data_IF_958076203603
#
_entry.id   IF_958076203603
#
_cell.length_a   1.000
_cell.length_b   1.000
_cell.length_c   1.000
_cell.angle_alpha   90.00
_cell.angle_beta   90.00
_cell.angle_gamma   90.00
#
_symmetry.space_group_name_H-M   'P 1'
#
loop_
_entity.id
_entity.type
_entity.pdbx_description
1 polymer ?
#
# COMPACT_ATOMS: atom_id res chain seq x y z
N UNK A 1 -30.21 -62.13 46.92
CA UNK A 1 -29.44 -61.15 46.26
C UNK A 1 -28.78 -60.91 44.95
N UNK A 2 -29.38 -60.07 44.84
CA UNK A 2 -29.32 -59.62 43.53
C UNK A 2 -27.91 -58.22 43.49
N UNK A 3 -27.08 -58.36 42.91
CA UNK A 3 -25.82 -57.28 42.51
C UNK A 3 -26.19 -56.47 41.31
N UNK A 4 -26.66 -55.30 41.23
CA UNK A 4 -26.87 -54.33 39.95
C UNK A 4 -25.58 -53.92 39.47
N UNK A 5 -25.48 -53.85 38.56
CA UNK A 5 -23.91 -53.80 37.72
C UNK A 5 -24.49 -52.12 37.10
N UNK A 6 -23.89 -51.36 37.46
CA UNK A 6 -24.23 -49.86 37.03
C UNK A 6 -23.46 -49.68 35.63
N UNK A 7 -23.70 -49.88 34.07
CA UNK A 7 -22.60 -49.51 33.37
C UNK A 7 -22.33 -47.99 32.98
N UNK A 8 -21.49 -46.91 33.20
CA UNK A 8 -21.31 -45.80 33.49
C UNK A 8 -21.04 -45.36 31.74
N UNK A 9 -22.22 -45.04 31.24
CA UNK A 9 -21.70 -44.20 30.13
C UNK A 9 -20.86 -43.24 29.57
N UNK A 10 -19.87 -43.14 28.97
CA UNK A 10 -18.81 -42.14 28.36
C UNK A 10 -19.29 -41.89 27.19
N UNK A 11 -20.07 -40.29 27.43
CA UNK A 11 -19.95 -40.04 25.89
C UNK A 11 -18.75 -38.97 26.28
N UNK A 12 -18.05 -39.40 24.64
CA UNK A 12 -17.11 -38.91 24.42
C UNK A 12 -17.75 -37.34 23.19
N UNK A 13 -17.84 -36.27 23.52
CA UNK A 13 -17.88 -35.46 22.98
C UNK A 13 -16.59 -34.86 22.11
N UNK A 14 -16.97 -35.12 20.87
CA UNK A 14 -16.11 -34.66 19.34
C UNK A 14 -16.26 -33.48 19.60
N UNK A 15 -15.51 -32.31 19.92
CA UNK A 15 -15.87 -30.71 19.45
C UNK A 15 -15.04 -30.78 17.97
N UNK A 16 -15.63 -30.88 16.45
CA UNK A 16 -15.42 -30.64 15.54
C UNK A 16 -15.29 -28.95 15.82
N UNK A 17 -14.32 -28.72 15.26
CA UNK A 17 -13.57 -27.10 15.22
C UNK A 17 -13.98 -26.73 13.88
N UNK A 18 -15.13 -26.22 13.34
CA UNK A 18 -14.95 -25.93 11.89
C UNK A 18 -14.63 -24.67 11.63
N UNK A 19 -13.48 -24.73 10.99
CA UNK A 19 -12.74 -23.48 10.12
C UNK A 19 -13.56 -22.96 9.21
N UNK A 20 -14.50 -22.14 9.91
CA UNK A 20 -14.48 -20.71 8.71
C UNK A 20 -13.54 -20.44 7.69
N UNK A 21 -13.51 -21.45 7.03
CA UNK A 21 -12.80 -20.65 5.96
C UNK A 21 -13.52 -19.71 4.91
N UNK A 22 -13.17 -18.29 5.48
CA UNK A 22 -14.20 -17.37 4.65
C UNK A 22 -13.36 -16.80 3.31
N UNK A 23 -14.35 -17.23 2.34
CA UNK A 23 -13.69 -17.56 0.67
C UNK A 23 -13.07 -16.30 0.57
N UNK A 24 -11.86 -16.50 0.30
CA UNK A 24 -11.02 -15.49 -0.24
C UNK A 24 -11.57 -14.90 -1.51
N UNK A 25 -12.21 -13.41 -1.16
CA UNK A 25 -12.56 -12.98 -2.09
C UNK A 25 -12.14 -12.95 -3.51
N UNK A 26 -12.46 -13.27 -4.58
CA UNK A 26 -11.69 -13.45 -5.57
C UNK A 26 -11.70 -12.51 -6.50
N UNK A 27 -10.60 -11.69 -6.52
CA UNK A 27 -10.61 -10.52 -7.24
C UNK A 27 -11.08 -10.69 -8.64
N UNK A 28 -11.59 -9.56 -8.90
CA UNK A 28 -11.71 -9.40 -10.03
C UNK A 28 -10.91 -8.98 -11.37
N UNK A 29 -10.72 -9.64 -12.64
CA UNK A 29 -9.25 -8.73 -13.11
C UNK A 29 -10.26 -7.84 -13.98
N UNK A 30 -9.11 -6.77 -13.63
CA UNK A 30 -9.70 -5.41 -14.23
C UNK A 30 -8.13 -5.03 -15.67
N UNK A 31 -9.18 -4.60 -16.52
CA UNK A 31 -8.12 -4.19 -17.93
C UNK A 31 -7.32 -3.00 -17.64
N UNK A 32 -5.94 -3.00 -18.01
CA UNK A 32 -5.47 -1.65 -18.02
C UNK A 32 -4.45 -1.97 -19.24
N UNK A 33 -3.05 -0.96 -19.33
CA UNK A 33 -2.05 -1.15 -19.63
C UNK A 33 -1.09 -1.02 -18.68
N UNK A 34 0.56 -1.02 -19.33
CA UNK A 34 1.50 -1.14 -18.57
C UNK A 34 2.58 -0.30 -19.79
N UNK A 35 3.41 0.47 -19.11
CA UNK A 35 4.81 0.71 -19.76
C UNK A 35 5.60 0.92 -18.31
N UNK A 36 7.01 1.63 -19.05
CA UNK A 36 8.14 1.41 -18.08
C UNK A 36 9.10 2.34 -17.89
N UNK A 37 9.51 2.81 -16.80
CA UNK A 37 10.36 3.94 -16.80
C UNK A 37 11.52 3.27 -15.53
N UNK A 38 12.93 4.45 -15.40
CA UNK A 38 13.90 4.55 -14.30
C UNK A 38 14.60 3.77 -14.73
N UNK A 39 15.18 3.14 -16.18
CA UNK A 39 16.55 2.20 -15.98
C UNK A 39 16.45 0.69 -15.92
N UNK A 40 17.26 0.46 -17.20
CA UNK A 40 17.33 -1.57 -16.13
C UNK A 40 17.54 -1.83 -14.77
N UNK A 41 18.07 -1.22 -14.06
CA UNK A 41 18.17 -1.39 -12.55
C UNK A 41 16.80 -0.41 -11.65
N UNK A 42 16.20 -0.14 -12.81
CA UNK A 42 15.23 0.43 -11.59
C UNK A 42 15.65 1.73 -10.33
N UNK A 43 16.63 1.91 -10.38
CA UNK A 43 17.19 3.13 -9.62
C UNK A 43 16.82 4.85 -9.96
N UNK A 44 16.05 5.08 -10.92
CA UNK A 44 15.59 6.32 -11.19
C UNK A 44 14.00 6.08 -10.62
N UNK A 45 13.87 4.86 -10.34
CA UNK A 45 12.43 4.69 -9.93
C UNK A 45 12.27 5.03 -8.51
N UNK A 46 13.29 5.66 -7.55
CA UNK A 46 13.59 5.59 -6.26
C UNK A 46 12.91 7.27 -5.98
N UNK A 47 12.22 7.90 -5.39
CA UNK A 47 11.76 9.17 -5.08
C UNK A 47 10.55 9.10 -6.25
N UNK A 48 9.33 9.91 -5.92
CA UNK A 48 8.39 10.17 -6.32
C UNK A 48 6.78 10.70 -5.60
N UNK A 49 5.70 11.14 -6.49
CA UNK A 49 4.77 11.99 -5.74
C UNK A 49 4.22 11.14 -4.50
N UNK A 50 4.41 9.74 -3.97
CA UNK A 50 4.09 9.51 -3.07
C UNK A 50 4.99 9.58 -1.60
N UNK A 51 6.08 10.40 -1.76
CA UNK A 51 6.96 11.28 -0.99
C UNK A 51 7.88 9.88 0.11
N UNK A 52 7.88 8.86 -0.88
CA UNK A 52 8.63 8.33 0.05
C UNK A 52 10.21 7.91 -0.23
N UNK A 53 10.74 8.95 -0.62
CA UNK A 53 12.68 9.11 -1.04
C UNK A 53 12.82 7.58 -1.79
N UNK A 54 13.76 7.20 -0.98
CA UNK A 54 14.48 5.96 -1.70
C UNK A 54 13.53 4.71 -1.07
N UNK A 55 13.20 4.04 -2.04
CA UNK A 55 12.11 3.08 -2.12
C UNK A 55 12.64 1.62 -1.43
N UNK A 56 14.07 1.58 -1.40
CA UNK A 56 15.29 0.57 -0.77
C UNK A 56 14.76 0.60 0.72
N UNK A 57 15.01 1.63 1.30
CA UNK A 57 15.60 2.09 2.56
C UNK A 57 13.82 1.60 3.16
N UNK A 58 13.00 2.57 2.75
CA UNK A 58 11.40 2.15 2.94
C UNK A 58 10.79 0.74 2.93
N UNK A 59 11.70 -0.16 2.29
CA UNK A 59 11.09 -1.50 2.18
C UNK A 59 9.99 -1.69 0.81
N UNK A 60 10.27 -0.59 0.17
CA UNK A 60 9.09 -1.31 -1.51
C UNK A 60 9.91 -1.48 -2.57
N UNK A 61 11.38 -1.45 -2.30
CA UNK A 61 12.07 -1.54 -3.69
C UNK A 61 11.69 -1.31 -5.11
N UNK A 62 12.55 -2.45 -6.14
CA UNK A 62 12.24 -2.36 -7.53
C UNK A 62 10.75 -2.40 -7.93
N UNK A 63 10.05 -3.43 -7.14
CA UNK A 63 8.99 -3.88 -7.52
C UNK A 63 8.17 -2.66 -7.25
N UNK A 64 7.72 -1.48 -8.01
CA UNK A 64 6.76 -0.49 -7.93
C UNK A 64 6.32 0.18 -9.10
N UNK A 65 5.45 1.09 -9.03
CA UNK A 65 4.93 1.84 -10.29
C UNK A 65 3.97 2.93 -9.70
N UNK A 66 4.21 3.59 -11.05
CA UNK A 66 3.34 5.01 -10.82
C UNK A 66 2.19 5.04 -11.32
N UNK A 67 0.79 5.45 -11.47
CA UNK A 67 -0.12 4.77 -11.53
C UNK A 67 -0.31 6.47 -11.79
N UNK A 68 -0.97 5.99 -13.31
CA UNK A 68 -2.19 7.11 -14.08
C UNK A 68 -2.87 7.81 -13.22
N UNK A 69 -3.71 9.14 -13.92
CA UNK A 69 -4.45 9.73 -13.22
C UNK A 69 -5.92 9.27 -12.35
N UNK A 70 -6.39 8.19 -13.45
CA UNK A 70 -7.53 7.09 -13.11
C UNK A 70 -6.92 6.44 -11.34
N UNK A 71 -5.78 5.99 -11.33
CA UNK A 71 -5.72 5.11 -10.13
C UNK A 71 -4.53 5.81 -8.86
N UNK A 72 -4.25 7.11 -9.43
CA UNK A 72 -3.64 7.35 -8.31
C UNK A 72 -4.42 8.03 -7.00
N UNK A 73 -5.90 8.64 -7.67
CA UNK A 73 -6.37 9.43 -7.08
C UNK A 73 -6.44 10.16 -5.65
N UNK A 74 -5.39 11.44 -5.98
CA UNK A 74 -4.84 12.71 -5.33
C UNK A 74 -3.66 11.82 -4.49
N UNK A 75 -3.33 10.54 -4.46
CA UNK A 75 -2.01 10.30 -3.63
C UNK A 75 -2.80 8.99 -2.71
N UNK A 76 -4.30 9.19 -2.52
CA UNK A 76 -4.63 8.24 -1.31
C UNK A 76 -4.81 6.23 -2.00
N UNK A 77 -4.05 6.28 -3.10
CA UNK A 77 -3.37 4.96 -3.49
C UNK A 77 -2.26 4.67 -3.05
N UNK A 78 -1.34 5.98 -2.74
CA UNK A 78 -0.27 5.76 -2.28
C UNK A 78 0.63 4.30 -1.39
N UNK A 79 1.51 3.41 -1.73
CA UNK A 79 1.17 2.30 -0.88
C UNK A 79 0.87 1.43 -1.21
N UNK A 80 -0.55 1.07 -1.91
CA UNK A 80 -1.45 -0.09 -2.40
C UNK A 80 -0.63 -1.00 -3.25
N UNK A 81 -0.96 -1.98 -3.11
CA UNK A 81 -0.53 -3.55 -3.61
C UNK A 81 -1.00 -3.71 -5.16
N UNK A 82 -0.76 -4.17 -6.15
CA UNK A 82 -1.54 -4.55 -7.49
C UNK A 82 -0.61 -6.01 -8.00
N UNK A 83 -1.62 -6.75 -8.13
CA UNK A 83 -0.78 -7.83 -9.09
C UNK A 83 -1.12 -7.88 -10.15
N UNK A 84 -0.42 -7.72 -11.28
CA UNK A 84 -0.19 -7.09 -12.50
C UNK A 84 0.05 -8.50 -13.23
N UNK A 85 -0.86 -8.90 -14.65
CA UNK A 85 -0.65 -9.86 -15.43
C UNK A 85 -0.53 -9.38 -16.77
N UNK A 86 0.17 -9.67 -17.44
CA UNK A 86 0.24 -9.48 -18.97
C UNK A 86 -0.87 -9.92 -19.70
N UNK A 87 -2.02 -8.96 -20.41
CA UNK A 87 -2.72 -10.26 -21.31
C UNK A 87 -2.70 -10.73 -22.47
N UNK A 88 -2.59 -11.87 -22.60
CA UNK A 88 -1.56 -12.89 -23.66
C UNK A 88 -2.50 -12.91 -24.82
N UNK A 89 -3.79 -12.94 -24.83
CA UNK A 89 -4.49 -12.68 -25.68
C UNK A 89 -5.17 -11.69 -26.07
N UNK A 90 -3.66 -10.52 -26.09
CA UNK A 90 -4.21 -9.07 -26.52
C UNK A 90 -2.70 -8.64 -27.31
N UNK A 91 -1.60 -9.22 -27.08
CA UNK A 91 -0.35 -9.30 -27.46
C UNK A 91 0.45 -10.28 -27.22
N UNK A 92 1.47 -10.86 -28.75
CA UNK A 92 2.36 -11.76 -28.41
C UNK A 92 4.07 -11.23 -27.57
N UNK A 93 3.89 -9.90 -27.13
CA UNK A 93 5.25 -9.42 -26.64
C UNK A 93 4.87 -9.62 -25.04
N UNK A 94 3.59 -10.37 -24.68
CA UNK A 94 3.64 -10.85 -23.21
C UNK A 94 4.73 -12.20 -22.81
N UNK A 95 4.72 -12.23 -21.33
CA UNK A 95 5.36 -13.25 -20.93
C UNK A 95 4.79 -14.65 -20.56
N UNK A 96 3.68 -15.44 -21.20
CA UNK A 96 3.12 -16.20 -20.81
C UNK A 96 3.25 -16.92 -19.12
N UNK A 97 2.14 -17.04 -18.33
CA UNK A 97 1.92 -16.98 -16.89
C UNK A 97 3.12 -16.43 -15.84
N UNK A 98 3.00 -15.37 -16.28
CA UNK A 98 4.14 -14.51 -15.57
C UNK A 98 2.33 -13.22 -14.57
N UNK A 99 3.49 -13.16 -13.95
CA UNK A 99 2.46 -12.12 -12.68
C UNK A 99 3.75 -11.58 -11.59
N UNK A 100 3.53 -10.24 -11.38
CA UNK A 100 3.97 -9.54 -10.56
C UNK A 100 3.25 -8.66 -9.51
N UNK A 101 3.36 -8.47 -8.40
CA UNK A 101 3.18 -7.61 -7.22
C UNK A 101 4.23 -6.39 -7.08
N UNK A 102 3.59 -5.23 -7.49
CA UNK A 102 3.62 -3.64 -7.46
C UNK A 102 3.35 -3.13 -6.09
N UNK A 103 4.48 -2.06 -5.63
CA UNK A 103 3.73 -1.06 -4.50
C UNK A 103 3.89 0.39 -5.33
N UNK A 104 2.51 1.06 -5.11
CA UNK A 104 2.06 2.27 -6.30
C UNK A 104 3.07 3.20 -5.20
N UNK A 105 4.05 3.76 -5.72
CA UNK A 105 5.08 4.77 -4.76
C UNK A 105 5.10 6.12 -5.45
N UNK A 106 4.51 6.30 -7.25
CA UNK A 106 4.53 7.46 -7.74
C UNK A 106 3.69 7.75 -8.61
N UNK A 107 3.22 8.52 -9.25
CA UNK A 107 2.37 9.41 -10.17
C UNK A 107 2.57 9.64 -11.52
N UNK A 108 1.85 8.97 -12.57
CA UNK A 108 2.48 9.12 -13.99
C UNK A 108 1.20 10.55 -14.51
N UNK A 109 1.37 11.93 -14.56
CA UNK A 109 1.19 12.92 -14.95
C UNK A 109 0.61 12.29 -16.58
N UNK A 110 -0.63 13.11 -16.74
CA UNK A 110 -1.40 13.03 -18.00
C UNK A 110 -0.36 14.14 -18.72
N UNK A 111 -0.23 13.98 -20.24
CA UNK A 111 0.18 14.47 -21.47
C UNK A 111 -0.65 14.48 -22.03
N UNK A 112 -1.32 16.17 -21.74
CA UNK A 112 -2.50 16.45 -22.92
C UNK A 112 -1.61 16.89 -24.16
N UNK A 113 -0.73 17.32 -24.61
CA UNK A 113 -0.06 17.42 -25.78
C UNK A 113 -0.76 16.32 -26.60
N UNK A 114 -0.59 14.76 -26.15
CA UNK A 114 -0.34 13.43 -26.73
C UNK A 114 -1.65 12.73 -26.67
N UNK A 115 -2.51 12.39 -27.81
CA UNK A 115 -3.43 11.37 -27.69
C UNK A 115 -3.13 10.17 -26.67
N UNK A 116 -3.70 10.01 -26.21
CA UNK A 116 -4.11 8.62 -25.19
C UNK A 116 -3.12 7.26 -25.35
N UNK A 117 -3.69 7.17 -26.86
CA UNK A 117 -2.99 6.19 -27.58
C UNK A 117 -1.67 5.98 -28.34
N UNK A 118 -1.08 7.53 -28.41
CA UNK A 118 0.02 7.50 -28.57
C UNK A 118 0.40 8.42 -27.78
N UNK A 119 1.50 8.16 -26.88
CA UNK A 119 2.18 9.28 -26.14
C UNK A 119 1.77 9.43 -24.72
N UNK A 120 0.57 9.84 -24.68
CA UNK A 120 -0.34 9.99 -23.77
C UNK A 120 -0.77 9.28 -22.59
N UNK A 121 -0.24 7.93 -22.14
CA UNK A 121 -0.69 6.65 -21.90
C UNK A 121 -1.29 6.95 -20.71
N UNK A 122 -1.20 7.97 -19.72
CA UNK A 122 -1.50 8.33 -18.45
C UNK A 122 -2.80 9.63 -18.28
N UNK A 123 -3.51 9.81 -19.58
CA UNK A 123 -4.47 11.01 -19.60
C UNK A 123 -5.38 10.24 -19.28
N UNK A 124 -6.65 10.37 -18.54
CA UNK A 124 -7.57 10.10 -17.92
C UNK A 124 -8.72 10.07 -19.38
N UNK A 125 -9.58 9.18 -19.19
CA UNK A 125 -9.92 7.98 -18.35
C UNK A 125 -9.19 6.75 -18.16
N UNK A 126 -7.80 6.63 -18.88
CA UNK A 126 -6.93 5.53 -19.13
C UNK A 126 -6.30 5.07 -17.97
N UNK A 127 -6.92 3.94 -17.43
CA UNK A 127 -6.12 3.08 -15.96
C UNK A 127 -4.95 2.60 -16.87
N UNK A 128 -4.06 3.38 -16.22
CA UNK A 128 -2.65 2.72 -16.43
C UNK A 128 -1.61 2.48 -15.59
N UNK A 129 -0.74 1.82 -15.72
CA UNK A 129 0.57 1.31 -14.93
C UNK A 129 1.73 1.66 -16.09
N UNK A 130 2.61 2.67 -15.21
CA UNK A 130 4.09 2.99 -15.61
C UNK A 130 5.10 1.96 -14.52
N UNK A 131 5.76 1.25 -14.54
CA UNK A 131 6.38 0.29 -13.73
C UNK A 131 7.87 0.72 -13.98
N UNK A 132 8.50 0.00 -12.67
CA UNK A 132 10.30 0.09 -12.56
C UNK A 132 10.43 -0.87 -13.94
N UNK A 133 11.00 -0.59 -14.87
CA UNK A 133 12.19 -1.06 -15.70
C UNK A 133 12.10 -2.76 -15.86
N UNK A 134 12.98 -3.12 -14.50
CA UNK A 134 12.86 -4.68 -13.91
C UNK A 134 11.18 -5.04 -13.53
N UNK A 135 10.60 -4.40 -13.07
CA UNK A 135 8.81 -5.21 -12.76
C UNK A 135 8.07 -5.22 -14.03
N UNK A 136 8.02 -4.62 -14.86
CA UNK A 136 7.39 -4.65 -16.35
C UNK A 136 8.41 -6.15 -17.12
N UNK A 137 9.90 -5.95 -16.99
CA UNK A 137 10.31 -6.92 -17.86
C UNK A 137 10.12 -8.70 -17.37
N UNK A 138 9.57 -8.28 -16.39
CA UNK A 138 8.97 -10.22 -15.50
C UNK A 138 7.49 -9.96 -16.90
N UNK A 139 6.91 -9.32 -16.98
CA UNK A 139 5.44 -9.18 -17.55
C UNK A 139 5.93 -9.43 -19.40
N UNK A 140 6.53 -8.57 -19.65
CA UNK A 140 6.56 -8.06 -21.21
C UNK A 140 8.21 -8.39 -21.79
N UNK A 141 8.24 -8.10 -22.92
CA UNK A 141 9.95 -8.05 -23.78
C UNK A 141 9.67 -7.06 -23.79
N UNK A 142 10.91 -6.53 -23.66
CA UNK A 142 11.52 -4.53 -23.58
C UNK A 142 11.06 -3.99 -24.84
N UNK A 143 11.38 -4.47 -25.83
CA UNK A 143 10.90 -3.79 -26.98
C UNK A 143 9.41 -3.57 -27.17
N UNK A 144 8.71 -4.22 -26.56
CA UNK A 144 7.12 -3.78 -26.61
C UNK A 144 6.98 -2.28 -26.09
N UNK A 145 7.34 -1.85 -25.45
CA UNK A 145 7.71 -0.95 -24.62
C UNK A 145 5.78 -0.42 -24.05
N UNK A 146 4.75 -1.06 -24.58
CA UNK A 146 3.52 -0.63 -23.80
C UNK A 146 2.96 -1.71 -24.39
N UNK A 147 2.53 -2.86 -22.96
CA UNK A 147 1.00 -3.90 -23.07
C UNK A 147 0.12 -3.73 -23.02
N UNK A 148 -0.94 -4.51 -22.84
CA UNK A 148 -2.03 -4.58 -22.24
C UNK A 148 -1.74 -5.57 -21.06
N UNK A 149 -2.54 -4.99 -19.86
CA UNK A 149 -2.45 -6.02 -18.95
C UNK A 149 -3.60 -6.29 -18.15
N UNK A 150 -3.70 -7.64 -17.24
CA UNK A 150 -4.82 -7.31 -16.50
C UNK A 150 -4.33 -7.11 -14.84
N UNK A 151 -4.86 -6.31 -14.12
CA UNK A 151 -4.96 -6.08 -13.11
C UNK A 151 -5.40 -6.32 -11.72
N UNK A 152 -5.05 -6.65 -10.56
CA UNK A 152 -6.43 -6.52 -9.64
C UNK A 152 -5.53 -5.88 -8.25
N UNK A 153 -6.25 -4.96 -7.39
CA UNK A 153 -5.83 -4.57 -5.76
C UNK A 153 -5.78 -6.42 -4.84
N UNK A 154 -4.16 -5.71 -4.55
CA UNK A 154 -4.18 -7.01 -3.64
C UNK A 154 -3.83 -6.77 -1.90
N UNK A 155 -3.33 -7.31 -0.82
CA UNK A 155 -3.03 -7.35 -0.04
C UNK A 155 -1.89 -7.39 -0.22
N UNK A 156 -1.23 -5.83 0.83
CA UNK A 156 0.32 -6.01 0.99
C UNK A 156 0.77 -6.34 1.59
N UNK A 157 2.21 -7.42 1.28
CA UNK A 157 2.81 -7.75 2.15
C UNK A 157 4.06 -7.34 3.18
N UNK A 158 4.34 -6.98 4.06
CA UNK A 158 4.85 -6.33 4.96
C UNK A 158 5.00 -6.91 6.04
N UNK A 159 6.71 -6.46 6.15
CA UNK A 159 7.64 -6.71 7.23
C UNK A 159 7.27 -5.98 8.69
N UNK A 160 6.94 -6.54 9.81
CA UNK A 160 7.35 -5.34 10.75
C UNK A 160 6.05 -4.73 10.90
N UNK A 161 6.03 -3.68 11.83
CA UNK A 161 4.75 -2.22 12.26
C UNK A 161 4.67 -1.51 11.44
N UNK A 162 4.08 -0.72 11.50
CA UNK A 162 4.17 0.95 10.74
C UNK A 162 5.64 2.19 11.09
N UNK A 163 6.02 2.35 10.04
CA UNK A 163 6.93 3.52 10.47
C UNK A 163 6.43 4.81 10.35
N UNK A 164 6.41 5.82 10.89
CA UNK A 164 6.25 7.49 11.53
C UNK A 164 7.43 8.44 11.01
N UNK A 165 7.19 8.60 9.60
CA UNK A 165 8.85 9.93 9.83
C UNK A 165 7.84 11.46 9.53
N UNK A 166 8.42 12.05 11.18
CA UNK A 166 8.04 13.44 11.38
C UNK A 166 8.83 14.27 10.59
N UNK A 167 7.96 14.99 9.76
CA UNK A 167 8.76 15.91 8.88
C UNK A 167 7.86 17.50 9.23
N UNK A 168 8.59 18.57 8.67
CA UNK A 168 7.94 20.11 8.79
C UNK A 168 8.72 20.95 9.70
N UNK A 169 8.19 21.50 10.50
CA UNK A 169 8.41 22.64 10.97
C UNK A 169 7.76 23.62 12.48
N UNK A 170 8.03 23.45 13.19
CA UNK A 170 7.41 24.31 14.56
C UNK A 170 6.01 23.86 14.33
N UNK A 171 5.04 24.57 13.69
CA UNK A 171 3.50 24.58 13.66
C UNK A 171 3.09 23.72 12.68
N UNK A 172 3.77 23.06 11.87
CA UNK A 172 3.43 22.24 10.22
C UNK A 172 4.25 20.98 10.62
N UNK A 173 3.41 20.15 11.25
CA UNK A 173 4.24 18.80 10.59
C UNK A 173 3.33 17.89 9.81
N UNK A 174 4.12 17.42 9.16
CA UNK A 174 4.04 16.58 7.95
C UNK A 174 4.31 15.52 8.18
N UNK A 175 3.37 14.18 8.66
CA UNK A 175 3.72 12.84 9.07
C UNK A 175 3.75 11.66 7.96
N UNK A 176 4.61 11.44 7.35
CA UNK A 176 4.65 10.25 6.36
C UNK A 176 4.74 8.78 6.82
N UNK A 177 3.72 8.05 6.50
CA UNK A 177 3.50 6.44 7.04
C UNK A 177 3.82 5.80 6.39
N UNK A 178 4.77 4.63 6.63
CA UNK A 178 5.27 3.66 5.25
C UNK A 178 4.94 2.33 5.83
N UNK A 179 5.32 1.27 5.49
CA UNK A 179 5.09 0.17 5.46
C UNK A 179 4.29 -0.83 5.97
N UNK A 180 2.43 0.17 5.18
CA UNK A 180 1.31 -0.27 5.68
C UNK A 180 1.12 -1.58 4.89
N UNK A 181 0.54 -3.08 5.77
CA UNK A 181 0.83 -4.10 5.29
C UNK A 181 -1.43 -4.28 4.89
N UNK A 182 -1.74 -5.04 4.05
CA UNK A 182 -3.19 -5.41 3.97
C UNK A 182 -3.72 -4.30 2.69
N UNK A 183 -4.60 -3.04 3.30
CA UNK A 183 -4.95 -2.40 1.99
C UNK A 183 -3.59 -0.98 1.70
N UNK A 184 -2.40 -1.09 2.50
CA UNK A 184 -1.10 -0.75 1.82
C UNK A 184 -1.04 1.40 1.98
N UNK A 185 -2.65 1.48 2.22
CA UNK A 185 -2.67 2.89 2.33
C UNK A 185 -3.80 3.73 3.32
N UNK A 186 -4.32 4.61 3.67
CA UNK A 186 -4.67 5.02 5.03
C UNK A 186 -5.79 6.10 4.38
N UNK A 187 -6.93 6.18 4.78
CA UNK A 187 -8.31 6.56 4.69
C UNK A 187 -8.50 7.86 5.68
N UNK A 188 -8.44 7.72 6.85
CA UNK A 188 -8.20 8.80 7.84
C UNK A 188 -7.19 8.76 8.67
N UNK A 189 -6.47 10.34 9.02
CA UNK A 189 -5.47 10.03 10.45
C UNK A 189 -6.11 11.08 11.32
N UNK A 190 -5.69 10.79 12.75
CA UNK A 190 -5.42 12.11 13.65
C UNK A 190 -4.47 11.93 14.43
N UNK A 191 -3.94 12.70 15.52
CA UNK A 191 -2.65 12.70 16.09
C UNK A 191 -3.01 13.32 17.41
N UNK A 192 -2.04 12.67 18.62
CA UNK A 192 -2.50 13.29 20.04
C UNK A 192 -1.33 13.04 20.40
N UNK A 193 -0.76 14.39 20.69
CA UNK A 193 0.57 14.72 21.71
C UNK A 193 0.09 14.51 23.14
N UNK A 194 1.00 14.83 24.09
CA UNK A 194 0.91 13.75 25.44
C UNK A 194 0.24 14.55 26.27
N UNK A 195 -0.39 16.48 25.62
CA UNK A 195 -1.33 17.10 26.23
C UNK A 195 -2.51 18.05 25.35
N UNK A 196 -2.24 17.07 24.65
CA UNK A 196 -3.51 17.55 23.31
C UNK A 196 -4.97 16.58 23.31
N UNK A 197 -6.14 16.86 23.01
CA UNK A 197 -7.10 15.84 22.67
C UNK A 197 -6.28 15.24 21.32
N UNK A 198 -7.07 14.35 20.39
CA UNK A 198 -6.87 13.66 19.30
C UNK A 198 -7.69 14.88 18.05
N UNK A 199 -6.58 15.71 17.27
CA UNK A 199 -6.14 15.92 16.62
C UNK A 199 -6.42 15.54 15.16
N UNK A 200 -7.71 16.20 13.95
CA UNK A 200 -7.69 15.60 13.06
C UNK A 200 -6.61 15.81 12.02
N UNK A 201 -5.81 14.98 11.19
CA UNK A 201 -4.76 15.37 10.02
C UNK A 201 -5.97 15.11 8.69
N UNK A 202 -5.18 16.25 7.92
CA UNK A 202 -5.47 16.11 6.31
C UNK A 202 -4.41 15.69 5.70
N UNK A 203 -4.92 14.84 4.79
CA UNK A 203 -3.85 14.58 3.35
C UNK A 203 -3.51 15.99 2.80
N UNK A 204 -2.03 15.86 2.70
CA UNK A 204 -1.06 16.78 1.85
C UNK A 204 -0.91 16.82 0.63
N UNK A 205 -0.06 16.08 0.30
CA UNK A 205 0.54 15.51 -0.82
C UNK A 205 0.90 14.33 -0.81
N UNK A 206 0.56 12.77 -1.42
CA UNK A 206 1.31 11.80 -1.65
C UNK A 206 0.67 11.44 -0.70
N UNK A 207 1.57 10.42 0.17
CA UNK A 207 1.35 9.92 1.81
C UNK A 207 1.25 10.62 2.81
N UNK A 208 1.53 11.64 2.43
CA UNK A 208 2.23 12.60 3.69
C UNK A 208 0.30 13.19 4.19
N UNK A 209 0.48 13.38 5.42
CA UNK A 209 -0.53 13.96 6.16
C UNK A 209 -0.36 14.63 7.18
N UNK A 210 -0.71 16.13 6.84
CA UNK A 210 -0.60 17.24 7.98
C UNK A 210 -1.34 17.69 9.50
N UNK A 211 -0.55 18.27 10.21
CA UNK A 211 -1.47 18.95 11.67
C UNK A 211 -0.80 20.62 11.61
N UNK A 212 -1.42 21.04 12.18
CA UNK A 212 -1.38 22.34 12.29
C UNK A 212 -1.07 23.30 13.82
N UNK A 213 -0.56 21.84 14.42
CA UNK A 213 -0.55 22.25 15.93
C UNK A 213 0.96 22.38 16.27
N UNK A 214 1.34 23.00 17.38
CA UNK A 214 2.72 22.79 18.05
C UNK A 214 2.31 21.34 18.73
N UNK A 215 3.34 20.47 18.70
CA UNK A 215 3.36 19.12 19.00
C UNK A 215 4.72 19.17 19.79
N UNK A 216 5.33 19.84 19.06
CA UNK A 216 7.24 19.45 19.25
C UNK A 216 7.65 19.69 21.14
N UNK A 217 8.09 18.45 21.28
CA UNK A 217 8.36 18.49 22.66
C UNK A 217 7.20 17.14 23.41
N UNK A 218 6.15 17.05 22.86
CA UNK A 218 5.10 16.15 23.18
C UNK A 218 5.41 14.65 22.44
N UNK A 219 5.07 13.54 23.32
CA UNK A 219 5.32 12.29 22.99
C UNK A 219 4.06 12.32 21.93
N UNK A 220 3.75 11.54 20.94
CA UNK A 220 3.11 11.74 19.94
C UNK A 220 2.14 9.90 19.67
N UNK A 221 1.03 9.91 19.69
CA UNK A 221 0.41 8.97 19.16
C UNK A 221 -0.58 8.94 17.92
N UNK A 222 -0.99 8.12 16.99
CA UNK A 222 -1.45 7.95 16.11
C UNK A 222 -2.98 6.90 15.89
N UNK A 223 -4.30 7.83 15.90
CA UNK A 223 -5.20 7.09 15.22
C UNK A 223 -5.65 7.04 13.63
N UNK A 224 -5.37 5.68 13.38
CA UNK A 224 -5.53 5.28 11.68
C UNK A 224 -6.77 4.81 11.04
N UNK A 225 -7.40 4.90 10.32
CA UNK A 225 -8.18 4.40 9.40
C UNK A 225 -7.52 3.99 8.47
N UNK A 226 -7.73 2.61 7.92
CA UNK A 226 -6.69 1.99 6.49
C UNK A 226 -7.58 1.88 5.38
N UNK A 227 -7.17 2.37 4.33
CA UNK A 227 -8.21 2.38 2.91
C UNK A 227 -8.97 0.59 2.93
N UNK A 228 -8.85 -0.10 3.64
CA UNK A 228 -9.56 -0.99 3.71
C UNK A 228 -10.45 -1.20 5.27
N UNK A 229 -10.57 0.07 6.15
CA UNK A 229 -11.54 0.33 6.69
C UNK A 229 -11.40 0.15 8.16
N UNK A 230 -10.25 -0.74 8.32
CA UNK A 230 -9.55 -0.88 9.80
C UNK A 230 -9.11 -0.18 10.64
N UNK A 231 -9.92 0.70 11.77
CA UNK A 231 -9.07 1.58 12.94
C UNK A 231 -8.26 1.35 13.76
N UNK A 232 -7.44 1.07 13.86
CA UNK A 232 -6.03 0.99 14.91
C UNK A 232 -5.46 2.38 15.29
N UNK A 233 -5.46 2.49 16.67
CA UNK A 233 -4.96 3.64 17.38
C UNK A 233 -3.40 3.02 18.00
N UNK A 234 -2.41 3.24 17.20
CA UNK A 234 -0.88 3.59 17.64
C UNK A 234 -0.16 4.69 18.82
N UNK A 235 0.01 3.65 19.73
CA UNK A 235 -0.43 4.49 21.34
C UNK A 235 1.35 5.04 21.20
N UNK A 236 1.88 6.04 21.70
CA UNK A 236 2.90 6.58 22.49
C UNK A 236 4.41 6.25 21.28
N UNK A 237 3.86 6.34 19.99
CA UNK A 237 4.72 5.81 18.94
C UNK A 237 6.11 6.81 18.83
N UNK A 238 5.79 8.37 19.30
CA UNK A 238 7.06 9.09 18.64
C UNK A 238 7.17 9.89 20.16
N UNK A 239 8.66 9.41 21.07
CA UNK A 239 8.84 9.96 22.17
C UNK A 239 9.08 11.27 22.44
N UNK A 240 8.63 12.43 23.52
CA UNK A 240 8.78 13.75 23.17
C UNK A 240 10.18 14.09 22.95
N UNK A 241 11.06 13.56 22.98
CA UNK A 241 12.32 14.62 22.25
C UNK A 241 12.79 14.46 20.84
N UNK A 242 11.97 13.74 20.03
CA UNK A 242 11.59 13.85 18.29
C UNK A 242 12.16 15.13 17.82
N UNK A 243 12.65 14.72 16.84
CA UNK A 243 13.06 15.99 15.84
C UNK A 243 12.76 15.73 14.56
N UNK A 244 12.61 16.98 13.62
CA UNK A 244 11.96 16.99 12.28
C UNK A 244 12.55 16.01 11.75
N UNK A 245 12.49 15.36 10.79
CA UNK A 245 13.34 14.36 9.60
C UNK A 245 13.74 12.49 10.36
N UNK A 246 13.02 12.58 11.78
CA UNK A 246 12.95 11.33 12.25
C UNK A 246 12.26 10.36 12.18
N UNK A 247 12.15 9.47 12.27
CA UNK A 247 11.31 7.79 11.39
C UNK A 247 11.27 6.94 13.14
N UNK A 248 9.97 6.74 13.32
CA UNK A 248 9.95 5.67 14.44
C UNK A 248 8.96 4.81 14.17
N UNK A 249 9.54 3.96 14.68
CA UNK A 249 8.60 2.49 13.89
C UNK A 249 7.82 1.34 15.30
N UNK A 250 7.16 0.95 14.63
CA UNK A 250 5.90 -0.05 15.90
C UNK A 250 6.07 -1.38 15.63
N UNK A 251 5.69 -1.95 16.27
CA UNK A 251 4.91 -3.75 16.13
C UNK A 251 3.88 -3.76 15.54
N UNK A 252 3.30 -3.07 15.49
CA UNK A 252 1.68 -3.01 15.54
C UNK A 252 1.42 -2.91 13.62
N UNK A 253 0.39 -3.68 13.21
CA UNK A 253 0.09 -3.84 11.86
C UNK A 253 -1.25 -3.65 11.54
N UNK A 254 -1.46 -3.78 10.52
CA UNK A 254 -3.27 -4.14 9.91
C UNK A 254 -3.38 -5.15 9.36
N UNK A 255 -4.20 -5.89 10.03
CA UNK A 255 -4.63 -7.49 10.26
C UNK A 255 -5.45 -7.84 8.64
N UNK A 256 -6.21 -6.37 8.55
CA UNK A 256 -7.26 -7.04 7.11
C UNK A 256 -7.35 -5.78 6.29
#
# INVERSE_FOLDING_TARGET
MAAGMRLCFLQLFAAVLAFCFAPAKSGYWLPAHATFYGGADGSDTMGGACGYENLYNVGYGINNAALSTALFNNGLSCGQCYLITCDTSKSNMCKPGTSITVSATNFCPPNWALPSDNGGWCNPPRVHFDMSQPAWENLAIYRAGIVPVLYQQVACQRQGGLRFTINGFNYFELVLVTNIAMSGSIKSMSVKGTNTAWIPMSQNWGANWQCLAGLKGQGLSFAITSSGGQYKVFQDVVPAWWLFGQTFSTWQQFDY
#
